data_IF_384391860936
#
_entry.id   IF_384391860936
#
_cell.length_a   1.000
_cell.length_b   1.000
_cell.length_c   1.000
_cell.angle_alpha   90.00
_cell.angle_beta   90.00
_cell.angle_gamma   90.00
#
_symmetry.space_group_name_H-M   'P 1'
#
loop_
_entity.id
_entity.type
_entity.pdbx_description
1 polymer ?
#
# COMPACT_ATOMS: atom_id res chain seq x y z
N UNK A 1 10.47 14.65 -14.10
CA UNK A 1 9.95 13.22 -13.89
C UNK A 1 10.06 12.81 -14.68
N UNK A 2 9.25 13.65 -16.02
CA UNK A 2 9.62 12.45 -17.45
C UNK A 2 10.77 11.43 -17.95
N UNK A 3 11.93 12.39 -17.35
CA UNK A 3 13.06 12.12 -18.06
C UNK A 3 13.14 10.78 -17.11
N UNK A 4 13.31 10.99 -15.90
CA UNK A 4 13.55 9.91 -14.41
C UNK A 4 13.05 8.54 -14.62
N UNK A 5 11.61 8.72 -15.35
CA UNK A 5 10.52 7.44 -15.49
C UNK A 5 11.30 6.97 -16.66
N UNK A 6 11.58 7.67 -17.64
CA UNK A 6 11.91 7.18 -18.95
C UNK A 6 13.55 6.16 -19.04
N UNK A 7 13.90 7.06 -18.42
CA UNK A 7 15.57 6.65 -18.04
C UNK A 7 15.28 5.04 -17.08
N UNK A 8 14.36 5.27 -16.43
CA UNK A 8 14.45 4.09 -15.62
C UNK A 8 13.71 2.59 -16.57
N UNK A 9 12.81 3.30 -16.88
CA UNK A 9 12.03 2.33 -18.14
C UNK A 9 13.02 1.80 -19.40
N UNK A 10 14.39 2.42 -19.32
CA UNK A 10 15.16 1.84 -20.67
C UNK A 10 16.41 1.33 -19.76
N UNK A 11 16.47 1.10 -18.38
CA UNK A 11 17.60 0.23 -18.10
C UNK A 11 18.71 1.60 -17.74
N UNK A 12 18.28 2.55 -17.73
CA UNK A 12 19.27 3.28 -17.60
C UNK A 12 19.47 5.04 -16.51
N UNK A 13 18.66 3.77 -15.58
CA UNK A 13 18.99 5.78 -14.91
C UNK A 13 19.60 4.81 -13.47
N UNK A 14 20.34 6.35 -13.07
CA UNK A 14 22.05 5.63 -12.32
C UNK A 14 21.45 5.63 -10.57
N UNK A 15 22.01 4.90 -9.74
CA UNK A 15 21.84 4.63 -8.71
C UNK A 15 21.56 5.49 -7.48
N UNK A 16 20.33 5.56 -7.19
CA UNK A 16 20.73 6.83 -6.17
C UNK A 16 18.79 6.76 -5.62
N UNK A 17 18.69 8.15 -5.13
CA UNK A 17 17.70 8.48 -4.48
C UNK A 17 16.67 9.73 -5.13
N UNK A 18 15.56 9.75 -5.41
CA UNK A 18 14.56 11.13 -6.07
C UNK A 18 14.19 11.80 -5.03
N UNK A 19 14.49 13.40 -5.24
CA UNK A 19 13.85 13.84 -4.29
C UNK A 19 13.08 15.40 -4.90
N UNK A 20 11.91 15.21 -4.79
CA UNK A 20 10.49 16.24 -4.90
C UNK A 20 10.85 17.53 -4.26
N UNK A 21 10.09 18.29 -4.87
CA UNK A 21 9.96 20.12 -4.19
C UNK A 21 9.07 20.00 -3.07
N UNK A 22 7.79 19.23 -2.82
CA UNK A 22 7.10 19.54 -2.44
C UNK A 22 6.00 18.27 -2.36
N UNK A 23 5.43 18.08 -1.33
CA UNK A 23 4.28 16.87 -1.03
C UNK A 23 3.12 16.88 -1.65
N UNK A 24 3.45 17.86 -3.20
CA UNK A 24 2.20 17.71 -4.47
C UNK A 24 2.49 16.25 -4.83
N UNK A 25 0.80 16.00 -5.38
CA UNK A 25 1.14 15.18 -6.33
C UNK A 25 2.28 15.27 -7.77
N UNK A 26 3.28 14.63 -7.96
CA UNK A 26 4.03 15.25 -9.13
C UNK A 26 3.23 14.65 -10.41
N UNK A 27 3.46 15.63 -11.17
CA UNK A 27 2.79 15.73 -13.33
C UNK A 27 4.32 15.03 -13.76
N UNK A 28 4.11 15.36 -15.22
CA UNK A 28 5.53 14.92 -16.04
C UNK A 28 6.11 15.35 -16.04
N UNK A 29 5.81 16.93 -16.04
CA UNK A 29 6.57 18.22 -15.87
C UNK A 29 7.19 18.44 -14.40
N UNK A 30 7.09 17.78 -13.11
CA UNK A 30 7.67 18.30 -12.15
C UNK A 30 8.68 18.62 -12.04
N UNK A 31 9.76 19.35 -11.46
CA UNK A 31 11.58 19.34 -11.76
C UNK A 31 11.56 18.35 -11.06
N UNK A 32 12.43 17.10 -10.52
CA UNK A 32 12.86 16.47 -9.57
C UNK A 32 14.83 16.30 -9.48
N UNK A 33 15.54 15.84 -8.13
CA UNK A 33 16.76 16.26 -8.44
C UNK A 33 17.03 14.38 -8.06
N UNK A 34 17.94 13.47 -9.12
CA UNK A 34 18.34 12.16 -8.26
C UNK A 34 19.51 12.77 -8.25
N UNK A 35 19.83 12.60 -6.59
CA UNK A 35 21.16 12.18 -6.06
C UNK A 35 21.70 11.06 -6.25
N UNK A 36 22.96 10.39 -6.88
CA UNK A 36 23.94 9.82 -6.87
C UNK A 36 24.82 9.79 -5.84
N UNK A 37 24.88 8.57 -4.66
CA UNK A 37 26.04 8.66 -3.52
C UNK A 37 26.03 7.74 -3.56
N UNK A 38 27.58 7.36 -3.25
CA UNK A 38 28.06 5.98 -2.74
C UNK A 38 28.40 5.86 -1.49
N UNK A 39 28.27 7.38 -0.52
CA UNK A 39 28.72 7.18 0.96
C UNK A 39 27.73 7.87 1.38
N UNK A 40 28.15 8.37 2.97
CA UNK A 40 27.22 8.62 4.22
C UNK A 40 27.06 10.05 4.14
N UNK A 41 26.91 10.80 3.02
CA UNK A 41 26.23 12.19 3.27
C UNK A 41 24.92 12.32 3.44
N UNK A 42 24.26 13.33 4.18
CA UNK A 42 23.29 13.75 4.78
C UNK A 42 22.46 14.14 3.19
N UNK A 43 22.34 13.45 2.02
CA UNK A 43 21.28 13.14 0.80
C UNK A 43 20.16 14.48 1.07
N UNK A 44 19.68 14.24 2.11
CA UNK A 44 17.99 14.93 2.51
C UNK A 44 18.67 16.72 2.65
N UNK A 45 19.73 16.99 3.33
CA UNK A 45 20.74 17.93 3.58
C UNK A 45 20.62 18.72 2.17
N UNK A 46 21.25 18.09 1.57
CA UNK A 46 21.66 18.40 -0.12
C UNK A 46 20.64 18.92 -0.71
N UNK A 47 19.80 17.52 -1.40
CA UNK A 47 18.23 18.31 -1.94
C UNK A 47 17.37 19.31 -1.51
N UNK A 48 17.48 19.39 -0.13
CA UNK A 48 16.62 20.18 0.59
C UNK A 48 17.11 21.86 0.33
N UNK A 49 18.57 22.17 0.51
CA UNK A 49 19.76 23.15 0.20
C UNK A 49 19.20 23.33 -1.83
N UNK A 50 18.65 22.74 -2.48
CA UNK A 50 18.25 22.69 -3.24
C UNK A 50 17.13 22.89 -3.89
N UNK A 51 16.07 23.13 -2.96
CA UNK A 51 14.60 23.49 -3.09
C UNK A 51 13.94 22.13 -3.46
N UNK A 52 14.64 21.04 -3.13
CA UNK A 52 14.05 19.06 -3.07
C UNK A 52 13.73 18.79 -1.76
N UNK A 53 12.87 19.45 -1.45
CA UNK A 53 13.40 18.66 0.74
C UNK A 53 12.12 17.70 0.60
N UNK A 54 11.77 16.82 -0.45
CA UNK A 54 10.54 15.86 -0.26
C UNK A 54 11.28 14.95 -0.58
N UNK A 55 11.58 13.62 0.04
CA UNK A 55 12.54 11.95 -0.38
C UNK A 55 11.43 11.32 -1.15
N UNK A 56 11.78 10.82 -2.58
CA UNK A 56 10.55 10.62 -3.69
C UNK A 56 11.16 8.81 -2.74
N UNK A 57 11.85 8.14 -4.18
CA UNK A 57 12.11 6.79 -4.23
C UNK A 57 13.49 6.54 -4.55
N UNK A 58 13.67 5.40 -4.29
CA UNK A 58 15.23 4.93 -4.67
C UNK A 58 15.06 4.66 -5.94
N UNK A 59 16.08 4.34 -6.74
CA UNK A 59 16.01 3.63 -8.20
C UNK A 59 16.08 2.57 -8.45
N UNK A 60 15.67 1.56 -7.27
CA UNK A 60 15.47 -0.19 -7.07
C UNK A 60 13.57 -0.22 -7.39
N UNK A 61 13.18 0.97 -6.03
CA UNK A 61 11.56 1.06 -5.84
C UNK A 61 11.34 1.96 -7.97
N UNK A 62 12.00 2.86 -8.16
CA UNK A 62 11.23 3.34 -9.02
C UNK A 62 11.57 2.27 -10.33
N UNK A 63 11.95 1.43 -10.52
CA UNK A 63 12.45 0.57 -11.61
C UNK A 63 11.36 -0.19 -11.25
N UNK A 64 10.97 -0.84 -10.33
CA UNK A 64 9.56 -1.45 -9.82
C UNK A 64 8.52 -1.27 -10.17
N UNK A 65 8.25 -0.01 -10.11
CA UNK A 65 7.36 1.17 -10.88
C UNK A 65 7.24 1.05 -12.09
N UNK A 66 8.11 1.25 -12.72
CA UNK A 66 8.34 0.45 -14.31
C UNK A 66 7.32 -0.53 -14.60
N UNK A 67 8.22 -1.45 -13.85
CA UNK A 67 7.67 -2.68 -14.16
C UNK A 67 6.63 -3.20 -13.79
N UNK A 68 6.03 -2.71 -12.89
CA UNK A 68 4.01 -3.02 -12.56
C UNK A 68 3.83 -2.21 -13.69
N UNK A 69 3.83 -1.09 -14.12
CA UNK A 69 3.59 -0.50 -15.63
C UNK A 69 3.70 -1.46 -16.82
N UNK A 70 4.76 -2.23 -17.12
CA UNK A 70 5.18 -3.19 -18.01
C UNK A 70 4.06 -4.48 -17.89
N UNK A 71 3.32 -4.47 -16.78
CA UNK A 71 2.34 -6.00 -16.71
C UNK A 71 0.94 -5.32 -17.55
N UNK A 72 0.72 -4.05 -17.58
CA UNK A 72 -0.53 -3.41 -18.13
C UNK A 72 -0.19 -3.01 -20.07
N UNK A 73 1.06 -2.86 -20.07
CA UNK A 73 1.19 -2.34 -21.61
C UNK A 73 2.95 -2.40 -21.64
N UNK A 74 3.02 -3.08 -22.89
CA UNK A 74 4.70 -3.59 -23.07
C UNK A 74 5.63 -2.75 -23.54
N UNK A 75 5.04 -1.16 -24.23
CA UNK A 75 5.78 0.08 -24.35
C UNK A 75 4.93 1.08 -23.51
N UNK A 76 4.59 1.07 -21.97
CA UNK A 76 4.01 1.96 -21.34
C UNK A 76 3.97 3.44 -21.83
N UNK A 77 2.94 4.28 -21.71
CA UNK A 77 2.75 6.11 -21.94
C UNK A 77 3.54 6.81 -20.89
N UNK A 78 3.88 7.79 -20.91
CA UNK A 78 4.44 8.77 -19.76
C UNK A 78 3.37 8.68 -18.62
N UNK A 79 2.04 8.87 -18.91
CA UNK A 79 0.67 9.12 -18.01
C UNK A 79 0.80 7.72 -17.04
N UNK A 80 1.13 6.49 -17.53
CA UNK A 80 1.10 5.65 -16.96
C UNK A 80 1.99 4.87 -15.75
N UNK A 81 3.31 5.26 -16.47
CA UNK A 81 4.64 5.14 -15.66
C UNK A 81 4.68 6.24 -14.63
N UNK A 82 3.64 7.06 -14.75
CA UNK A 82 3.72 8.59 -13.64
C UNK A 82 2.60 8.00 -12.56
N UNK A 83 1.69 7.26 -13.38
CA UNK A 83 0.63 6.95 -12.21
C UNK A 83 0.91 6.06 -11.51
N UNK A 84 1.91 4.96 -11.62
CA UNK A 84 2.64 3.75 -11.45
C UNK A 84 3.27 4.54 -10.40
N UNK A 85 4.40 5.32 -10.96
CA UNK A 85 5.78 5.72 -9.65
C UNK A 85 4.65 6.70 -8.09
N UNK A 86 3.83 7.33 -8.75
CA UNK A 86 3.01 8.20 -7.66
C UNK A 86 2.20 7.42 -6.72
N UNK A 87 1.34 6.15 -7.25
CA UNK A 87 0.54 5.25 -6.41
C UNK A 87 1.50 4.80 -5.70
N UNK A 88 2.67 4.09 -5.97
CA UNK A 88 3.50 3.43 -5.09
C UNK A 88 4.07 4.84 -3.76
N UNK A 89 4.37 5.92 -4.75
CA UNK A 89 5.05 7.00 -3.76
C UNK A 89 3.83 6.91 -2.44
N UNK A 90 2.71 7.33 -2.88
CA UNK A 90 1.50 7.72 -1.84
C UNK A 90 1.60 6.60 -0.69
N UNK A 91 1.31 5.28 -1.52
CA UNK A 91 0.66 4.16 -0.95
C UNK A 91 1.73 2.82 -0.57
N UNK A 92 2.85 3.20 -0.43
CA UNK A 92 3.66 2.02 -0.50
C UNK A 92 3.66 0.35 -1.24
N UNK A 93 2.63 0.48 -2.22
CA UNK A 93 2.06 -0.22 -3.35
C UNK A 93 2.27 -0.22 -4.76
N UNK A 94 2.17 -1.21 -5.19
CA UNK A 94 2.11 -1.41 -6.46
C UNK A 94 0.61 -0.81 -7.16
N UNK A 95 0.33 -0.29 -8.36
CA UNK A 95 -0.29 0.16 -8.96
C UNK A 95 -1.39 -1.24 -9.28
N UNK A 96 -2.15 -1.74 -9.01
CA UNK A 96 -2.89 -3.18 -9.05
C UNK A 96 -4.07 -2.94 -10.55
N UNK A 97 -4.19 -1.62 -11.47
CA UNK A 97 -4.87 -1.56 -12.12
C UNK A 97 -4.67 -0.02 -12.79
N UNK A 98 -4.51 0.58 -14.36
CA UNK A 98 -4.60 1.47 -14.75
C UNK A 98 -5.91 2.35 -14.05
N UNK A 99 -5.68 3.43 -14.02
CA UNK A 99 -6.97 4.24 -13.20
C UNK A 99 -6.98 4.16 -11.83
N UNK A 100 -6.57 3.44 -11.18
CA UNK A 100 -6.78 2.53 -9.64
C UNK A 100 -7.21 3.99 -8.95
N UNK A 101 -8.48 3.47 -8.27
CA UNK A 101 -8.77 4.29 -7.34
C UNK A 101 -7.49 4.74 -6.02
N UNK A 102 -7.56 5.44 -5.39
CA UNK A 102 -6.43 5.56 -4.09
C UNK A 102 -7.26 4.08 -2.90
N UNK A 103 -6.21 3.95 -2.42
CA UNK A 103 -6.66 2.48 -1.77
C UNK A 103 -7.30 3.19 -0.54
N UNK A 104 -8.18 2.66 0.11
CA UNK A 104 -9.48 2.71 1.21
C UNK A 104 -8.52 3.12 2.89
N UNK A 105 -8.60 4.19 3.25
CA UNK A 105 -7.77 4.06 4.75
C UNK A 105 -7.51 2.99 5.40
N UNK A 106 -6.46 2.78 6.12
CA UNK A 106 -5.71 1.44 6.79
C UNK A 106 -7.44 1.11 7.55
N UNK A 107 -7.83 1.76 8.22
CA UNK A 107 -8.70 1.26 8.91
C UNK A 107 -10.10 0.89 8.67
N UNK A 108 -10.87 1.60 7.51
CA UNK A 108 -11.80 0.92 6.28
C UNK A 108 -11.17 -0.67 5.75
N UNK A 109 -10.11 -0.35 5.12
CA UNK A 109 -9.69 -2.10 4.33
C UNK A 109 -9.40 -3.13 5.95
N UNK A 110 -9.31 -2.70 6.59
CA UNK A 110 -8.81 -3.27 7.92
C UNK A 110 -10.25 -3.85 8.32
N UNK A 111 -11.40 -3.26 8.30
CA UNK A 111 -12.82 -3.29 8.66
C UNK A 111 -13.26 -4.31 7.32
N UNK A 112 -12.78 -3.98 6.52
CA UNK A 112 -13.28 -4.87 5.25
C UNK A 112 -13.12 -6.10 5.07
N UNK A 113 -11.72 -6.60 5.67
CA UNK A 113 -11.12 -7.49 6.02
C UNK A 113 -11.50 -8.59 7.45
N UNK A 114 -11.83 -7.49 8.46
CA UNK A 114 -12.70 -8.10 9.07
C UNK A 114 -13.57 -8.66 9.29
N UNK A 115 -14.62 -7.94 8.36
CA UNK A 115 -15.73 -8.51 7.68
C UNK A 115 -16.31 -9.76 6.77
N UNK A 116 -14.81 -9.75 6.22
CA UNK A 116 -14.76 -11.09 5.45
C UNK A 116 -14.77 -12.13 6.01
N UNK A 117 -13.50 -12.07 6.81
CA UNK A 117 -13.44 -13.00 8.24
C UNK A 117 -14.37 -13.37 8.96
N UNK A 118 -15.62 -12.12 9.55
CA UNK A 118 -16.72 -12.55 10.45
C UNK A 118 -17.79 -13.20 9.36
N UNK A 119 -17.91 -12.92 7.90
CA UNK A 119 -18.62 -13.44 7.13
C UNK A 119 -18.32 -15.05 6.98
N UNK A 120 -17.05 -15.50 6.78
CA UNK A 120 -16.48 -16.84 6.63
C UNK A 120 -16.99 -17.74 7.27
N UNK A 121 -17.10 -17.19 8.51
CA UNK A 121 -17.47 -17.82 9.94
C UNK A 121 -19.08 -18.60 9.48
N UNK A 122 -18.80 -19.88 9.93
CA UNK A 122 -20.19 -20.65 9.83
C UNK A 122 -21.28 -20.15 10.36
N UNK A 123 -22.17 -20.74 10.62
CA UNK A 123 -23.74 -19.77 11.61
C UNK A 123 -23.45 -20.66 12.58
N UNK A 124 -24.07 -19.94 13.52
CA UNK A 124 -24.19 -20.46 15.12
C UNK A 124 -25.30 -21.50 15.49
N UNK A 125 -24.83 -22.53 16.05
CA UNK A 125 -25.37 -23.86 15.89
C UNK A 125 -26.45 -23.80 17.87
N UNK A 126 -27.67 -23.50 18.00
CA UNK A 126 -28.31 -22.85 18.88
C UNK A 126 -28.12 -24.13 20.06
N UNK A 127 -27.94 -25.55 19.73
CA UNK A 127 -27.92 -26.25 20.45
C UNK A 127 -26.81 -26.60 21.38
N UNK A 128 -25.54 -25.84 21.18
CA UNK A 128 -24.30 -26.00 21.83
C UNK A 128 -23.86 -24.38 22.08
N UNK A 129 -23.82 -24.13 23.87
CA UNK A 129 -23.37 -22.66 23.85
C UNK A 129 -22.29 -22.54 23.45
N UNK A 130 -22.09 -20.99 23.59
CA UNK A 130 -20.63 -20.43 23.56
C UNK A 130 -19.95 -20.65 24.62
N UNK A 131 -18.74 -21.40 25.02
CA UNK A 131 -17.89 -21.48 26.23
C UNK A 131 -17.77 -19.89 26.66
N UNK A 132 -17.20 -19.01 25.93
CA UNK A 132 -17.13 -18.07 26.96
C UNK A 132 -18.16 -17.47 28.35
N UNK A 133 -17.62 -17.04 29.49
CA UNK A 133 -18.37 -17.10 30.15
C UNK A 133 -19.40 -15.65 30.00
N UNK A 134 -20.60 -16.26 30.67
CA UNK A 134 -21.90 -14.97 30.22
C UNK A 134 -22.15 -15.00 28.86
N UNK A 135 -21.79 -15.86 27.84
CA UNK A 135 -22.22 -15.84 26.73
C UNK A 135 -23.73 -16.89 26.62
N UNK A 136 -24.73 -15.92 25.66
CA UNK A 136 -25.55 -16.74 25.42
C UNK A 136 -25.82 -17.37 24.19
N UNK A 137 -24.49 -17.04 23.11
CA UNK A 137 -24.72 -17.32 22.02
C UNK A 137 -24.67 -19.09 21.59
N UNK A 138 -24.63 -19.40 20.16
CA UNK A 138 -24.61 -20.88 19.91
C UNK A 138 -22.91 -20.54 19.19
N UNK A 139 -22.19 -21.44 19.99
CA UNK A 139 -21.16 -22.34 18.92
C UNK A 139 -20.85 -22.41 17.75
N UNK A 140 -20.20 -21.54 17.19
CA UNK A 140 -19.94 -22.08 15.51
C UNK A 140 -19.53 -23.45 15.10
N UNK A 141 -19.54 -23.56 13.58
CA UNK A 141 -18.99 -25.54 13.74
C UNK A 141 -17.72 -25.73 13.66
N UNK A 142 -17.40 -26.30 14.26
CA UNK A 142 -15.38 -26.44 14.31
C UNK A 142 -15.62 -26.08 15.29
N UNK A 143 -16.32 -24.93 15.81
CA UNK A 143 -16.01 -24.56 17.11
C UNK A 143 -16.19 -23.88 18.55
N UNK A 144 -15.68 -24.29 19.89
CA UNK A 144 -16.50 -23.98 21.30
C UNK A 144 -16.93 -22.69 20.97
N UNK A 145 -16.36 -21.35 20.20
CA UNK A 145 -16.91 -20.01 20.35
C UNK A 145 -18.06 -19.85 19.52
N UNK A 146 -18.90 -18.97 19.61
CA UNK A 146 -19.48 -18.04 18.99
C UNK A 146 -18.96 -17.34 17.93
N UNK A 147 -19.64 -16.89 17.13
CA UNK A 147 -18.87 -16.08 15.87
C UNK A 147 -18.12 -15.16 16.27
N UNK A 148 -18.65 -14.04 17.39
CA UNK A 148 -17.86 -13.09 17.81
C UNK A 148 -16.40 -13.04 18.44
N UNK A 149 -17.02 -14.26 19.60
CA UNK A 149 -15.82 -14.43 20.57
C UNK A 149 -14.39 -15.59 19.83
N UNK A 150 -14.97 -16.68 18.36
CA UNK A 150 -14.47 -16.56 17.72
C UNK A 150 -13.46 -16.04 16.92
N UNK A 151 -13.97 -14.93 16.35
CA UNK A 151 -13.28 -13.66 16.13
C UNK A 151 -12.60 -12.80 16.51
N UNK A 152 -12.66 -12.75 18.02
CA UNK A 152 -11.89 -12.16 18.74
C UNK A 152 -10.72 -13.08 19.48
N UNK A 153 -10.67 -14.39 19.46
CA UNK A 153 -9.59 -15.34 19.28
C UNK A 153 -8.86 -14.70 18.49
N UNK A 154 -9.09 -15.03 17.52
CA UNK A 154 -8.39 -15.06 15.95
C UNK A 154 -7.72 -13.83 15.66
N UNK A 155 -8.47 -12.85 15.74
CA UNK A 155 -8.03 -11.31 15.54
C UNK A 155 -7.56 -10.43 16.82
N UNK A 156 -7.44 -11.33 17.82
CA UNK A 156 -6.97 -10.97 19.04
C UNK A 156 -7.53 -9.51 19.31
N UNK A 157 -8.43 -8.91 19.20
CA UNK A 157 -9.28 -7.12 19.44
C UNK A 157 -10.70 -7.63 19.48
N UNK A 158 -11.16 -6.79 20.00
CA UNK A 158 -12.88 -7.08 20.45
C UNK A 158 -13.44 -7.06 18.62
N UNK A 159 -14.41 -7.83 18.60
CA UNK A 159 -15.37 -7.76 17.14
C UNK A 159 -16.25 -6.57 17.06
N UNK A 160 -15.90 -5.36 15.79
CA UNK A 160 -16.95 -4.87 15.38
C UNK A 160 -18.02 -5.43 15.17
N UNK A 161 -18.22 -6.30 14.77
CA UNK A 161 -19.44 -6.71 14.50
C UNK A 161 -20.48 -7.46 15.39
N UNK A 162 -20.98 -6.77 16.25
CA UNK A 162 -22.17 -7.43 17.59
C UNK A 162 -23.48 -7.65 17.44
N UNK A 163 -24.01 -8.23 15.88
CA UNK A 163 -24.70 -8.40 15.23
C UNK A 163 -25.17 -9.91 15.90
#
# INVERSE_FOLDING_TARGET
MRYVLRAAAAGKLEDGWLYLPNHENPGLDTACLMIVSDADEDMQLIASERGFSVEGLDTPTIEGTVHAALQFQDSPSDELLLESFVYYWRFDAWLPMPGAPEPPPLEEAKLEWDREFFDSLAAERPEELCRTEGCQRGAIHHSVLCRVHHFEMIRKEPCPFLE
#
